data_IF_515069372117
#
_entry.id   IF_515069372117
#
_cell.length_a   1.000
_cell.length_b   1.000
_cell.length_c   1.000
_cell.angle_alpha   90.00
_cell.angle_beta   90.00
_cell.angle_gamma   90.00
#
_symmetry.space_group_name_H-M   'P 1'
#
loop_
_entity.id
_entity.type
_entity.pdbx_description
1 polymer ?
#
# COMPACT_ATOMS: atom_id res chain seq x y z
N UNK A 1 6.43 13.37 11.26
CA UNK A 1 7.29 12.40 11.20
C UNK A 1 8.52 13.13 9.25
N UNK A 2 9.38 12.72 9.50
CA UNK A 2 10.56 12.95 8.57
C UNK A 2 10.15 12.37 7.26
N UNK A 3 10.32 12.80 5.60
CA UNK A 3 10.41 12.64 4.73
C UNK A 3 11.20 11.42 4.67
N UNK A 4 12.08 11.09 5.28
CA UNK A 4 12.74 9.68 5.15
C UNK A 4 12.27 8.46 5.32
N UNK A 5 11.30 8.74 6.14
CA UNK A 5 10.79 7.65 6.96
C UNK A 5 9.71 7.13 6.18
N UNK A 6 8.87 7.97 5.27
CA UNK A 6 7.73 7.66 4.50
C UNK A 6 8.23 7.24 3.42
N UNK A 7 9.42 7.51 2.65
CA UNK A 7 10.37 6.93 1.74
C UNK A 7 10.75 5.51 1.68
N UNK A 8 11.19 5.27 2.79
CA UNK A 8 11.50 4.49 3.58
C UNK A 8 10.68 3.09 3.61
N UNK A 9 9.64 3.35 4.54
CA UNK A 9 8.41 2.79 4.73
C UNK A 9 7.60 2.09 3.37
N UNK A 10 7.66 2.91 2.19
CA UNK A 10 7.09 2.66 1.20
C UNK A 10 7.78 1.65 0.43
N UNK A 11 9.18 2.18 -0.14
CA UNK A 11 10.19 0.60 -0.50
C UNK A 11 9.77 -0.03 0.34
N UNK A 12 9.97 -0.29 1.42
CA UNK A 12 10.03 -1.25 2.16
C UNK A 12 8.57 -2.24 1.94
N UNK A 13 7.32 -1.71 1.75
CA UNK A 13 6.14 -2.25 1.63
C UNK A 13 6.03 -2.44 0.16
N UNK A 14 6.70 -1.56 -0.58
CA UNK A 14 7.02 -2.92 -2.15
C UNK A 14 7.77 -4.31 -1.92
N UNK A 15 8.49 -3.84 -1.05
CA UNK A 15 9.85 -4.90 -1.44
C UNK A 15 9.01 -6.64 -0.23
N UNK A 16 8.02 -5.89 0.67
CA UNK A 16 7.64 -7.30 1.59
C UNK A 16 6.23 -7.66 1.48
N UNK A 17 5.69 -6.72 0.53
CA UNK A 17 4.23 -6.98 0.47
C UNK A 17 3.70 -6.79 -0.71
N UNK A 18 4.21 -6.42 -2.07
CA UNK A 18 4.07 -6.19 -3.49
C UNK A 18 4.34 -7.32 -4.22
N UNK A 19 6.37 -7.20 -4.48
CA UNK A 19 6.88 -8.18 -5.26
C UNK A 19 6.99 -9.80 -4.49
N UNK A 20 6.47 -10.34 -3.25
CA UNK A 20 6.44 -11.59 -3.01
C UNK A 20 5.11 -12.04 -3.83
N UNK A 21 3.61 -11.47 -3.72
CA UNK A 21 2.51 -11.83 -4.45
C UNK A 21 2.52 -11.69 -5.73
N UNK A 22 3.61 -12.17 -6.64
CA UNK A 22 4.26 -12.34 -7.55
C UNK A 22 3.65 -11.03 -8.91
N UNK A 23 4.02 -9.77 -8.29
CA UNK A 23 3.75 -8.77 -9.19
C UNK A 23 5.11 -8.14 -9.76
N UNK A 24 4.99 -7.90 -11.24
CA UNK A 24 6.47 -8.03 -12.11
C UNK A 24 6.21 -6.94 -13.22
N UNK A 25 5.12 -6.86 -13.34
CA UNK A 25 4.76 -5.10 -13.97
C UNK A 25 5.68 -4.27 -13.41
N UNK A 26 6.33 -3.16 -13.71
CA UNK A 26 7.65 -2.36 -13.50
C UNK A 26 6.58 -0.96 -13.16
N UNK A 27 5.41 -0.73 -14.24
CA UNK A 27 4.59 0.49 -14.22
C UNK A 27 3.96 0.71 -13.18
N UNK A 28 3.53 -0.49 -12.73
CA UNK A 28 2.57 -0.48 -11.54
C UNK A 28 3.90 -0.78 -10.27
N UNK A 29 4.67 -1.53 -10.02
CA UNK A 29 5.67 -1.02 -9.09
C UNK A 29 6.11 0.34 -9.15
N UNK A 30 6.24 1.09 -9.83
CA UNK A 30 6.85 2.67 -10.08
C UNK A 30 5.44 3.16 -9.08
N UNK A 31 4.08 3.03 -9.62
CA UNK A 31 3.09 3.24 -9.06
C UNK A 31 3.12 2.89 -7.44
N UNK A 32 3.10 2.16 -6.93
CA UNK A 32 3.54 2.02 -5.51
C UNK A 32 4.76 2.82 -4.71
N UNK A 33 5.37 2.91 -5.64
CA UNK A 33 6.81 3.35 -5.22
C UNK A 33 6.78 5.10 -5.21
N UNK A 34 6.33 5.69 -5.97
CA UNK A 34 5.65 6.98 -6.12
C UNK A 34 4.64 7.83 -5.29
N UNK A 35 3.71 7.03 -5.23
CA UNK A 35 2.23 7.82 -4.95
C UNK A 35 2.49 7.65 -3.36
N UNK A 36 2.21 9.10 -2.95
CA UNK A 36 1.85 9.10 -1.34
C UNK A 36 1.32 9.06 -0.60
N UNK A 37 0.81 7.50 0.06
CA UNK A 37 -0.36 6.89 0.81
C UNK A 37 -0.22 7.84 2.13
N UNK A 38 0.56 8.42 2.67
CA UNK A 38 0.62 9.11 3.58
C UNK A 38 -0.34 10.89 3.86
N UNK A 39 -0.43 10.99 2.22
CA UNK A 39 -1.63 12.23 2.45
C UNK A 39 -3.13 11.65 1.83
N UNK A 40 -2.96 10.33 2.25
CA UNK A 40 -5.09 10.14 1.90
C UNK A 40 -5.29 9.61 3.48
N UNK A 41 -4.76 9.56 4.68
CA UNK A 41 -5.18 9.19 6.01
C UNK A 41 -4.68 10.10 7.05
N UNK A 42 -5.50 10.31 8.14
CA UNK A 42 -5.69 10.94 9.77
C UNK A 42 -4.08 10.90 10.02
N UNK A 43 -3.87 12.23 10.39
CA UNK A 43 -2.27 12.19 10.70
C UNK A 43 -2.01 11.23 12.23
N UNK A 44 -3.19 10.93 12.90
CA UNK A 44 -2.96 9.79 13.77
C UNK A 44 -2.96 8.58 13.03
N UNK A 45 -2.93 8.28 12.11
CA UNK A 45 -2.65 6.84 11.17
C UNK A 45 -1.49 6.64 10.38
N UNK A 46 -0.89 7.83 10.13
CA UNK A 46 0.83 8.33 9.69
C UNK A 46 1.29 7.26 9.59
N UNK A 47 1.44 6.78 10.72
CA UNK A 47 2.93 5.72 11.45
C UNK A 47 2.72 4.62 10.75
N UNK A 48 1.65 3.85 10.36
CA UNK A 48 1.02 2.90 9.92
C UNK A 48 0.86 2.71 8.65
N UNK A 49 0.83 3.64 7.74
CA UNK A 49 -0.06 3.72 6.62
C UNK A 49 0.73 2.70 5.22
N UNK A 50 1.89 2.45 5.70
CA UNK A 50 2.64 1.82 4.99
C UNK A 50 2.64 -0.04 5.48
N UNK A 51 1.84 -0.49 6.86
CA UNK A 51 1.69 -1.84 7.05
C UNK A 51 0.71 -2.17 6.05
N UNK A 52 0.94 -3.84 6.52
CA UNK A 52 -0.55 -4.21 6.06
C UNK A 52 -1.00 -4.67 6.85
N UNK A 53 -2.02 -3.31 7.62
CA UNK A 53 -2.92 -3.28 8.81
C UNK A 53 -4.08 -2.18 8.15
N UNK A 54 -5.26 -2.74 8.58
CA UNK A 54 -6.48 -1.82 8.13
C UNK A 54 -6.34 -0.51 8.97
N UNK A 55 -6.37 0.31 8.05
CA UNK A 55 -6.36 1.93 8.36
C UNK A 55 -7.40 2.34 8.23
N UNK A 56 -8.36 3.00 9.35
CA UNK A 56 -9.47 4.05 8.95
C UNK A 56 -9.24 5.19 8.86
N UNK A 57 -10.24 5.95 8.11
CA UNK A 57 -9.79 7.56 6.76
C UNK A 57 -11.37 8.11 7.80
N UNK A 58 -12.16 7.18 7.94
CA UNK A 58 -13.28 7.68 8.89
C UNK A 58 -14.15 6.74 9.61
N UNK A 59 -15.34 7.00 10.22
CA UNK A 59 -15.43 6.39 10.97
C UNK A 59 -16.54 5.35 10.07
N UNK A 60 -16.38 3.67 9.92
CA UNK A 60 -16.88 3.05 8.91
C UNK A 60 -16.47 3.19 7.76
N UNK A 61 -15.34 3.85 7.62
CA UNK A 61 -14.20 3.85 6.06
C UNK A 61 -12.99 3.45 6.56
N UNK A 62 -12.68 2.29 5.34
CA UNK A 62 -10.84 1.85 5.72
C UNK A 62 -10.72 2.24 4.75
N UNK A 63 -9.19 2.67 4.35
CA UNK A 63 -8.07 2.87 3.47
C UNK A 63 -8.21 1.28 2.84
N UNK A 64 -8.15 0.97 1.44
CA UNK A 64 -7.70 -0.30 0.81
C UNK A 64 -6.45 -0.94 1.02
N UNK A 65 -6.05 -1.96 1.82
CA UNK A 65 -4.86 -2.73 1.73
C UNK A 65 -4.17 -2.40 0.16
N UNK A 66 -2.76 -2.29 -0.05
CA UNK A 66 -2.04 -2.41 -1.22
C UNK A 66 -1.58 -2.92 -1.89
N UNK A 67 -1.99 -4.41 -1.57
CA UNK A 67 -2.61 -5.71 -2.43
C UNK A 67 -3.88 -5.66 -3.49
N UNK A 68 -4.69 -5.28 -2.35
CA UNK A 68 -6.30 -5.18 -2.63
C UNK A 68 -6.43 -4.00 -4.34
N UNK A 69 -5.60 -2.82 -3.81
CA UNK A 69 -5.84 -1.84 -5.06
C UNK A 69 -5.01 -2.69 -6.00
N UNK A 70 -3.50 -3.22 -5.74
CA UNK A 70 -3.39 -3.97 -7.48
C UNK A 70 -4.15 -5.13 -7.83
N UNK A 71 -4.59 -5.70 -7.00
CA UNK A 71 -5.64 -6.81 -7.99
C UNK A 71 -6.78 -6.31 -8.97
N UNK A 72 -7.34 -4.89 -8.16
CA UNK A 72 -8.21 -4.03 -9.18
C UNK A 72 -7.73 -3.53 -9.88
N UNK A 73 -6.71 -3.08 -10.17
CA UNK A 73 -5.95 -2.07 -11.26
C UNK A 73 -5.87 -3.06 -12.36
N UNK A 74 -4.92 -4.25 -11.80
CA UNK A 74 -4.78 -5.85 -13.09
C UNK A 74 -5.86 -6.54 -12.99
N UNK A 75 -6.69 -6.37 -13.32
CA UNK A 75 -8.54 -6.71 -13.12
C UNK A 75 -7.96 -8.57 -12.87
N UNK A 76 -7.57 -8.75 -11.79
CA UNK A 76 -7.03 -10.03 -11.50
C UNK A 76 -7.77 -10.16 -9.75
N UNK A 77 -8.26 -11.61 -9.80
CA UNK A 77 -9.29 -11.71 -8.35
C UNK A 77 -7.86 -11.96 -7.64
N UNK A 78 -8.27 -11.05 -6.78
CA UNK A 78 -7.27 -11.17 -4.77
C UNK A 78 -7.52 -12.19 -4.45
N UNK A 79 -7.78 -13.68 -4.77
CA UNK A 79 -7.58 -14.82 -4.36
C UNK A 79 -6.59 -15.13 -4.36
N UNK A 80 -5.71 -15.34 -3.20
CA UNK A 80 -4.95 -15.69 -2.65
C UNK A 80 -5.16 -17.17 -2.28
N UNK A 81 -4.72 -18.25 -3.47
CA UNK A 81 -5.36 -19.01 -3.08
C UNK A 81 -4.11 -19.79 -1.78
N UNK A 82 -4.14 -19.90 -1.01
CA UNK A 82 -3.49 -20.92 -0.09
C UNK A 82 -4.20 -22.35 -0.30
#
# INVERSE_FOLDING_TARGET
MNNNFFNKARINMVTNQILPIGVKDPNLIDSFESTKKELFVPESEKDIVYSDSDIMITPSRYLMRSFKVWALISGTSPFRTI
#
